data_IF_029534834456
#
_entry.id   IF_029534834456
#
_cell.length_a   1.000
_cell.length_b   1.000
_cell.length_c   1.000
_cell.angle_alpha   90.00
_cell.angle_beta   90.00
_cell.angle_gamma   90.00
#
_symmetry.space_group_name_H-M   'P 1'
#
loop_
_entity.id
_entity.type
_entity.pdbx_description
1 polymer ?
#
# COMPACT_ATOMS: atom_id res chain seq x y z
N UNK A 1 18.18 -25.63 26.14
CA UNK A 1 17.51 -24.82 24.87
C UNK A 1 17.83 -23.85 24.82
N UNK A 2 17.70 -22.73 25.62
CA UNK A 2 18.45 -21.25 25.90
C UNK A 2 19.45 -20.74 24.52
N UNK A 3 20.28 -21.47 24.95
CA UNK A 3 21.88 -21.52 24.11
C UNK A 3 21.75 -22.43 22.75
N UNK A 4 20.49 -22.43 22.29
CA UNK A 4 20.94 -23.30 20.71
C UNK A 4 20.12 -22.40 19.93
N UNK A 5 19.05 -21.93 20.50
CA UNK A 5 18.12 -20.87 20.01
C UNK A 5 19.41 -19.49 19.91
N UNK A 6 19.97 -19.44 20.90
CA UNK A 6 20.84 -17.86 20.42
C UNK A 6 22.41 -17.91 19.47
N UNK A 7 22.34 -19.18 19.14
CA UNK A 7 23.70 -19.78 18.27
C UNK A 7 22.82 -20.03 16.90
N UNK A 8 21.89 -20.05 16.92
CA UNK A 8 21.01 -20.27 15.65
C UNK A 8 20.58 -18.87 15.47
N UNK A 9 20.47 -17.87 16.11
CA UNK A 9 19.92 -16.54 15.89
C UNK A 9 21.22 -15.85 15.07
N UNK A 10 22.12 -15.86 15.78
CA UNK A 10 23.79 -15.63 15.36
C UNK A 10 24.03 -16.06 14.27
N UNK A 11 24.04 -17.42 13.99
CA UNK A 11 24.22 -17.82 12.50
C UNK A 11 23.59 -17.42 11.35
N UNK A 12 21.97 -16.97 11.67
CA UNK A 12 21.11 -16.55 10.27
C UNK A 12 21.62 -15.08 10.09
N UNK A 13 21.52 -14.48 11.31
CA UNK A 13 21.91 -12.88 11.44
C UNK A 13 23.84 -12.55 10.53
N UNK A 14 24.41 -13.95 10.63
CA UNK A 14 25.88 -13.84 10.46
C UNK A 14 25.95 -14.41 8.60
N UNK A 15 24.53 -15.31 8.26
CA UNK A 15 24.49 -15.65 6.64
C UNK A 15 23.56 -14.69 6.03
N UNK A 16 23.23 -13.74 6.65
CA UNK A 16 22.03 -12.86 6.41
C UNK A 16 22.95 -11.30 5.79
N UNK A 17 23.67 -10.97 6.72
CA UNK A 17 24.97 -10.00 6.59
C UNK A 17 25.86 -10.34 5.71
N UNK A 18 26.18 -11.75 5.37
CA UNK A 18 26.70 -12.31 4.05
C UNK A 18 26.29 -12.13 3.14
N UNK A 19 25.10 -12.36 2.92
CA UNK A 19 23.99 -12.67 1.63
C UNK A 19 23.63 -10.61 1.18
N UNK A 20 23.78 -9.95 2.42
CA UNK A 20 23.60 -8.50 1.59
C UNK A 20 24.56 -7.90 1.26
N UNK A 21 25.51 -8.11 1.67
CA UNK A 21 26.73 -7.78 1.30
C UNK A 21 27.33 -8.55 -0.31
N UNK A 22 27.13 -9.76 -0.80
CA UNK A 22 26.92 -9.77 -1.98
C UNK A 22 25.73 -9.44 -2.75
N UNK A 23 24.75 -9.09 -2.36
CA UNK A 23 23.77 -8.56 -3.27
C UNK A 23 23.99 -6.82 -3.40
N UNK A 24 24.27 -6.31 -2.41
CA UNK A 24 25.08 -4.81 -2.76
C UNK A 24 25.71 -4.89 -3.24
N UNK A 25 26.69 -5.50 -3.52
CA UNK A 25 27.81 -6.02 -4.56
C UNK A 25 27.58 -6.15 -6.00
N UNK A 26 26.27 -7.03 -6.13
CA UNK A 26 25.21 -6.70 -7.36
C UNK A 26 24.70 -6.55 -8.07
N UNK A 27 24.00 -5.39 -7.13
CA UNK A 27 23.37 -4.14 -7.41
C UNK A 27 24.12 -3.20 -7.79
N UNK A 28 25.45 -2.74 -7.25
CA UNK A 28 26.53 -1.52 -7.88
C UNK A 28 26.93 -2.23 -9.07
N UNK A 29 27.24 -3.43 -9.64
CA UNK A 29 27.30 -3.90 -10.72
C UNK A 29 26.48 -3.50 -11.96
N UNK A 30 25.17 -3.73 -11.57
CA UNK A 30 24.16 -3.54 -12.33
C UNK A 30 23.58 -2.06 -12.39
N UNK A 31 24.12 -1.09 -11.56
CA UNK A 31 23.04 0.65 -11.45
C UNK A 31 23.92 1.23 -12.37
N UNK A 32 25.00 1.12 -13.38
CA UNK A 32 25.70 1.55 -14.48
C UNK A 32 24.52 1.82 -15.64
N UNK A 33 23.59 1.41 -16.42
CA UNK A 33 22.83 1.69 -17.78
C UNK A 33 21.58 2.17 -17.51
N UNK A 34 21.43 3.76 -17.50
CA UNK A 34 20.53 5.04 -17.72
C UNK A 34 19.71 4.12 -19.03
N UNK A 35 18.42 3.54 -18.59
CA UNK A 35 17.42 2.65 -19.40
C UNK A 35 16.72 3.99 -19.69
N UNK A 36 16.26 4.65 -21.04
CA UNK A 36 15.18 5.45 -21.00
C UNK A 36 13.62 4.37 -20.84
N UNK A 37 12.61 5.97 -20.27
CA UNK A 37 11.66 4.82 -19.88
C UNK A 37 10.68 4.24 -20.53
N UNK A 38 10.80 4.20 -21.99
CA UNK A 38 10.33 3.30 -23.16
C UNK A 38 11.08 1.87 -23.00
N UNK A 39 12.25 2.09 -22.72
CA UNK A 39 13.30 0.55 -22.76
C UNK A 39 13.05 0.08 -21.69
N UNK A 40 12.91 0.10 -20.43
CA UNK A 40 12.35 -0.16 -19.07
C UNK A 40 11.34 -0.64 -18.94
N UNK A 41 10.05 -0.01 -19.62
CA UNK A 41 8.57 -0.70 -19.67
C UNK A 41 8.90 -2.01 -21.01
N UNK A 42 9.23 -2.25 -21.67
CA UNK A 42 9.93 -3.15 -22.81
C UNK A 42 10.37 -4.56 -21.55
N UNK A 43 11.64 -4.21 -21.28
CA UNK A 43 12.23 -4.95 -19.99
C UNK A 43 11.34 -5.78 -18.91
N UNK A 44 10.61 -5.00 -18.50
CA UNK A 44 9.38 -4.82 -17.31
C UNK A 44 7.74 -6.21 -17.86
N UNK A 45 8.04 -6.25 -19.28
CA UNK A 45 6.92 -7.07 -19.84
C UNK A 45 7.08 -8.01 -20.87
N UNK A 46 8.99 -8.08 -20.58
CA UNK A 46 9.19 -9.65 -21.81
C UNK A 46 9.33 -10.37 -20.18
N UNK A 47 8.82 -11.61 -21.21
CA UNK A 47 9.08 -13.26 -20.03
C UNK A 47 10.04 -13.54 -19.81
N UNK A 48 11.15 -12.80 -19.94
CA UNK A 48 12.04 -13.91 -20.07
C UNK A 48 12.86 -13.71 -18.65
N UNK A 49 12.94 -15.22 -18.22
CA UNK A 49 13.07 -15.46 -16.77
C UNK A 49 14.78 -14.78 -16.27
N UNK A 50 15.67 -14.54 -17.08
CA UNK A 50 16.86 -13.50 -16.56
C UNK A 50 16.46 -12.51 -16.09
N UNK A 51 15.62 -11.69 -16.96
CA UNK A 51 15.08 -9.79 -16.40
C UNK A 51 13.70 -10.37 -15.02
N UNK A 52 12.95 -11.41 -15.10
CA UNK A 52 12.47 -11.74 -14.20
C UNK A 52 12.91 -11.89 -13.05
N UNK A 53 14.20 -12.77 -12.87
CA UNK A 53 15.38 -12.71 -11.89
C UNK A 53 15.58 -11.91 -11.27
N UNK A 54 15.75 -10.59 -12.35
CA UNK A 54 16.73 -9.23 -11.93
C UNK A 54 15.31 -8.65 -11.19
N UNK A 55 14.34 -8.88 -11.41
CA UNK A 55 13.48 -7.67 -10.39
C UNK A 55 13.22 -8.93 -9.49
N UNK A 56 12.80 -9.69 -9.38
CA UNK A 56 13.14 -10.46 -8.11
C UNK A 56 13.95 -10.47 -6.83
N UNK A 57 15.31 -10.30 -7.60
CA UNK A 57 16.69 -9.81 -7.20
C UNK A 57 16.90 -8.77 -6.58
N UNK A 58 15.52 -7.73 -7.25
CA UNK A 58 15.69 -5.93 -6.78
C UNK A 58 15.78 -6.19 -5.11
N UNK A 59 16.67 -5.52 -4.85
CA UNK A 59 16.52 -5.44 -3.07
C UNK A 59 15.32 -4.48 -2.97
N UNK A 60 14.56 -3.66 -3.10
CA UNK A 60 13.12 -3.52 -2.85
C UNK A 60 12.39 -4.35 -3.19
N UNK A 61 12.37 -5.24 -3.91
CA UNK A 61 11.37 -6.62 -4.12
C UNK A 61 11.32 -7.36 -2.76
N UNK A 62 12.52 -7.55 -2.68
CA UNK A 62 13.17 -8.56 -1.19
C UNK A 62 12.86 -7.57 0.10
N UNK A 63 12.84 -6.42 0.33
CA UNK A 63 11.85 -5.75 1.41
C UNK A 63 10.85 -5.48 1.50
N UNK A 64 9.93 -5.34 0.65
CA UNK A 64 8.66 -5.31 0.46
C UNK A 64 8.47 -6.68 0.61
N UNK A 65 8.48 -7.55 0.36
CA UNK A 65 8.40 -9.19 0.76
C UNK A 65 8.19 -9.43 1.92
N UNK A 66 9.65 -8.42 2.86
CA UNK A 66 9.85 -8.73 4.31
C UNK A 66 8.82 -8.10 5.18
N UNK A 67 8.97 -6.95 4.59
CA UNK A 67 7.99 -5.54 4.76
C UNK A 67 6.98 -6.31 4.96
N UNK A 68 5.81 -6.49 4.26
CA UNK A 68 4.69 -7.67 3.93
C UNK A 68 4.67 -8.43 4.91
N UNK A 69 5.42 -9.87 4.87
CA UNK A 69 5.45 -10.93 5.58
C UNK A 69 5.49 -11.03 7.21
N UNK A 70 6.19 -9.41 7.88
CA UNK A 70 6.15 -9.11 8.56
C UNK A 70 5.13 -8.11 9.68
N UNK A 71 4.05 -7.13 8.78
CA UNK A 71 3.36 -6.72 8.74
C UNK A 71 1.78 -8.10 9.18
N UNK A 72 1.75 -8.83 7.92
CA UNK A 72 0.70 -9.81 7.82
C UNK A 72 0.79 -10.54 9.38
N UNK A 73 2.14 -10.75 9.47
CA UNK A 73 2.65 -11.96 10.91
C UNK A 73 1.83 -11.31 12.33
N UNK A 74 2.13 -9.78 11.92
CA UNK A 74 1.58 -9.13 13.15
C UNK A 74 0.29 -8.69 12.97
N UNK A 75 -0.38 -8.82 12.28
CA UNK A 75 -2.32 -8.84 11.77
C UNK A 75 -2.22 -6.92 11.69
N UNK A 76 -1.26 -6.04 10.94
CA UNK A 76 -1.05 -4.81 10.96
C UNK A 76 -1.18 -4.65 9.06
N UNK A 77 -1.13 -5.51 8.64
CA UNK A 77 -1.59 -5.27 7.78
C UNK A 77 -3.05 -5.00 6.93
N UNK A 78 -3.71 -4.35 6.46
CA UNK A 78 -4.68 -3.75 5.34
C UNK A 78 -4.89 -3.69 4.53
N UNK A 79 -5.59 -4.52 3.51
CA UNK A 79 -5.61 -4.80 2.11
C UNK A 79 -6.84 -4.07 1.92
N UNK A 80 -6.72 -2.54 1.08
CA UNK A 80 -7.82 -1.33 0.65
C UNK A 80 -8.58 -1.71 -0.39
N UNK A 81 -9.51 -1.69 -0.68
CA UNK A 81 -10.12 -1.48 -1.64
C UNK A 81 -10.06 -0.32 -2.54
N UNK A 82 -9.20 -0.70 -3.83
CA UNK A 82 -8.69 0.97 -4.49
C UNK A 82 -10.00 1.78 -4.60
N UNK A 83 -11.22 1.00 -4.68
CA UNK A 83 -12.84 1.82 -5.34
C UNK A 83 -13.24 3.31 -4.71
N UNK A 84 -13.36 4.61 -5.32
CA UNK A 84 -13.70 5.46 -4.59
C UNK A 84 -13.04 6.38 -3.61
N UNK A 85 -11.88 5.61 -3.16
CA UNK A 85 -10.84 6.45 -2.37
C UNK A 85 -9.99 7.52 -2.83
N UNK A 86 -10.13 7.90 -4.35
CA UNK A 86 -9.85 9.34 -4.50
C UNK A 86 -10.78 9.72 -5.37
N UNK A 87 -12.23 9.74 -5.03
CA UNK A 87 -12.99 10.74 -5.01
C UNK A 87 -14.12 10.79 -4.13
N UNK A 88 -14.20 10.54 -2.62
CA UNK A 88 -14.86 10.99 -1.95
C UNK A 88 -14.43 12.11 -0.80
N UNK A 89 -15.13 12.55 -0.50
CA UNK A 89 -14.91 14.10 -0.09
C UNK A 89 -14.52 13.92 1.26
N UNK A 90 -13.18 14.49 2.17
CA UNK A 90 -13.17 14.09 3.15
C UNK A 90 -14.13 14.67 4.53
N UNK A 91 -14.79 15.66 4.06
CA UNK A 91 -15.59 16.45 4.30
C UNK A 91 -16.91 15.99 4.93
N UNK A 92 -17.67 16.00 3.70
CA UNK A 92 -18.84 16.01 3.40
C UNK A 92 -19.03 14.32 2.60
N UNK A 93 -18.40 13.37 2.46
CA UNK A 93 -18.26 11.94 2.32
C UNK A 93 -19.47 12.02 0.86
N UNK A 94 -19.47 13.58 0.22
CA UNK A 94 -19.98 13.10 -1.47
C UNK A 94 -19.03 13.28 -2.45
N UNK A 95 -19.35 12.83 -3.79
CA UNK A 95 -18.56 12.16 -4.74
C UNK A 95 -18.11 13.48 -5.28
N UNK A 96 -16.61 13.61 -4.99
CA UNK A 96 -15.96 14.96 -5.62
C UNK A 96 -15.68 14.75 -6.97
N UNK A 97 -15.76 16.22 -7.84
CA UNK A 97 -15.33 15.96 -9.17
C UNK A 97 -13.70 16.80 -9.87
N UNK A 98 -13.30 16.31 -10.94
CA UNK A 98 -12.20 16.93 -11.03
C UNK A 98 -12.05 18.49 -11.24
N UNK A 99 -11.65 19.07 -11.12
CA UNK A 99 -11.62 20.50 -11.38
C UNK A 99 -11.26 20.85 -13.25
N UNK A 100 -11.94 21.35 -14.08
CA UNK A 100 -11.92 21.93 -15.28
C UNK A 100 -10.83 22.14 -15.41
N UNK A 101 -9.81 21.07 -16.37
CA UNK A 101 -8.55 21.04 -17.55
C UNK A 101 -7.43 20.47 -16.08
N UNK A 102 -8.02 20.23 -14.91
CA UNK A 102 -7.07 19.43 -13.96
C UNK A 102 -7.61 17.89 -13.52
N UNK A 103 -6.80 17.18 -13.76
CA UNK A 103 -6.58 15.79 -13.29
C UNK A 103 -6.20 15.54 -11.48
N UNK A 104 -5.75 16.30 -11.31
CA UNK A 104 -4.61 16.19 -10.42
C UNK A 104 -5.73 16.77 -8.94
N UNK A 105 -6.56 17.83 -9.86
CA UNK A 105 -7.57 18.38 -8.32
C UNK A 105 -8.58 17.85 -8.53
N UNK A 106 -9.27 18.16 -7.16
CA UNK A 106 -10.45 17.19 -6.70
C UNK A 106 -11.65 19.03 -6.42
N UNK A 107 -12.41 19.11 -6.41
CA UNK A 107 -13.58 19.83 -5.86
C UNK A 107 -14.88 19.31 -5.65
N UNK A 108 -15.36 19.94 -4.41
CA UNK A 108 -16.50 19.21 -4.11
C UNK A 108 -17.62 20.58 -3.82
N UNK A 109 -19.04 20.32 -3.60
CA UNK A 109 -20.18 21.38 -3.88
C UNK A 109 -20.18 22.07 -2.39
N UNK A 110 -19.41 21.39 -1.29
CA UNK A 110 -19.37 21.97 -0.06
C UNK A 110 -18.17 22.96 0.17
N UNK A 111 -17.44 22.80 -0.79
CA UNK A 111 -16.37 24.22 -1.39
C UNK A 111 -14.89 23.56 -0.59
N UNK A 112 -15.08 22.21 -0.65
CA UNK A 112 -13.71 21.55 -0.05
C UNK A 112 -13.04 21.45 -1.34
N UNK A 113 -11.56 22.00 -1.60
CA UNK A 113 -10.67 21.31 -3.04
C UNK A 113 -9.44 21.06 -2.45
N UNK A 114 -8.68 19.72 -2.84
CA UNK A 114 -7.93 19.44 -2.46
C UNK A 114 -7.56 18.55 -3.98
N UNK A 115 -5.78 18.10 -3.91
CA UNK A 115 -5.18 17.21 -4.70
C UNK A 115 -6.10 16.10 -4.42
N UNK A 116 -5.85 15.37 -5.67
CA UNK A 116 -6.11 13.79 -5.04
C UNK A 116 -6.11 13.24 -4.57
N UNK A 117 -4.72 12.96 -4.68
CA UNK A 117 -3.90 12.02 -3.81
C UNK A 117 -3.63 12.34 -2.60
N UNK A 118 -4.04 13.61 -1.94
CA UNK A 118 -4.16 13.96 -0.47
C UNK A 118 -5.69 13.12 -0.13
N UNK A 119 -6.59 13.41 -1.01
CA UNK A 119 -7.58 12.50 -0.85
C UNK A 119 -7.96 11.53 -1.18
N UNK A 120 -7.21 10.79 -1.46
CA UNK A 120 -7.07 9.13 -1.40
C UNK A 120 -6.21 9.02 -0.15
N UNK A 121 -5.06 9.28 0.39
CA UNK A 121 -4.58 8.89 1.68
C UNK A 121 -5.28 9.18 2.96
N UNK A 122 -6.23 10.09 2.83
CA UNK A 122 -7.22 10.40 3.93
C UNK A 122 -8.50 9.40 3.90
N UNK A 123 -8.85 8.83 2.84
CA UNK A 123 -9.88 8.27 2.40
C UNK A 123 -9.42 6.47 2.99
N UNK A 124 -8.31 6.15 2.61
CA UNK A 124 -7.56 5.15 2.70
C UNK A 124 -7.44 5.07 4.48
N UNK A 125 -7.11 6.06 4.94
CA UNK A 125 -6.32 5.92 6.45
C UNK A 125 -7.87 5.64 7.09
N UNK A 126 -9.21 6.48 6.22
CA UNK A 126 -10.32 6.19 7.21
C UNK A 126 -11.11 4.53 6.74
N UNK A 127 -10.75 4.46 5.53
CA UNK A 127 -10.83 2.68 5.44
C UNK A 127 -10.23 2.23 6.53
N UNK A 128 -8.95 2.35 6.84
CA UNK A 128 -7.91 1.31 7.80
C UNK A 128 -8.54 1.45 9.02
N UNK A 129 -9.02 2.53 9.58
CA UNK A 129 -9.72 2.88 10.82
C UNK A 129 -10.94 1.98 10.88
N UNK A 130 -11.66 2.08 9.61
CA UNK A 130 -12.85 0.97 9.68
C UNK A 130 -13.12 -0.49 9.83
N UNK A 131 -11.72 -0.97 9.17
CA UNK A 131 -11.30 -2.07 9.18
C UNK A 131 -10.98 -2.20 10.79
N UNK A 132 -10.06 -1.68 11.47
CA UNK A 132 -9.65 -1.45 12.96
C UNK A 132 -11.20 -1.53 14.23
N UNK A 133 -12.21 -1.40 13.44
CA UNK A 133 -13.12 -1.40 14.34
C UNK A 133 -13.60 -0.27 15.26
N UNK A 134 -13.03 0.52 14.80
CA UNK A 134 -13.20 2.30 15.19
C UNK A 134 -14.62 3.00 15.21
N UNK A 135 -15.02 2.74 14.11
CA UNK A 135 -16.30 3.29 14.01
C UNK A 135 -17.36 3.11 15.12
N UNK A 136 -17.49 1.96 15.62
CA UNK A 136 -18.23 1.58 17.22
C UNK A 136 -17.69 3.31 18.27
N UNK A 137 -17.05 3.25 17.78
CA UNK A 137 -16.75 4.00 19.37
C UNK A 137 -17.71 5.35 19.55
N UNK A 138 -18.18 5.59 20.54
CA UNK A 138 -18.91 6.43 20.63
C UNK A 138 -17.91 8.00 20.91
N UNK A 139 -17.49 8.60 19.99
CA UNK A 139 -16.37 9.48 19.64
C UNK A 139 -16.86 9.68 19.09
N UNK A 140 -16.29 11.76 18.56
CA UNK A 140 -16.96 12.22 17.41
C UNK A 140 -16.39 11.45 16.12
N UNK A 141 -14.92 11.04 16.08
CA UNK A 141 -14.24 10.47 15.03
C UNK A 141 -14.74 9.00 15.10
N UNK A 142 -15.29 7.95 15.66
CA UNK A 142 -16.22 6.87 15.44
C UNK A 142 -17.72 7.77 14.67
N UNK A 143 -18.36 8.61 15.00
CA UNK A 143 -19.38 9.08 14.25
C UNK A 143 -18.85 9.47 13.20
N UNK A 144 -17.95 9.98 12.65
CA UNK A 144 -17.38 10.38 11.73
C UNK A 144 -17.09 9.15 10.55
N UNK A 145 -16.46 8.04 10.77
CA UNK A 145 -16.53 6.64 10.24
C UNK A 145 -17.86 6.28 10.33
N UNK A 146 -18.50 6.37 11.02
CA UNK A 146 -20.36 5.12 10.66
C UNK A 146 -20.35 6.03 9.61
N UNK A 147 -20.74 7.52 9.27
CA UNK A 147 -20.93 8.55 8.30
C UNK A 147 -20.73 7.84 6.87
N UNK A 148 -19.27 7.77 6.83
CA UNK A 148 -18.10 7.49 6.06
C UNK A 148 -18.42 5.92 5.20
N UNK A 149 -18.70 4.83 6.63
CA UNK A 149 -19.10 3.57 6.39
C UNK A 149 -20.31 3.42 5.48
N UNK A 150 -21.47 4.05 6.16
CA UNK A 150 -22.68 3.97 5.39
C UNK A 150 -22.47 4.51 3.99
N UNK A 151 -22.01 5.32 3.76
CA UNK A 151 -21.60 5.83 1.75
C UNK A 151 -20.76 5.30 1.15
N UNK A 152 -19.83 4.34 2.13
CA UNK A 152 -19.23 3.42 1.03
C UNK A 152 -20.18 2.11 1.18
N UNK A 153 -20.84 1.61 1.67
CA UNK A 153 -21.57 0.72 2.03
C UNK A 153 -22.22 0.91 0.97
N UNK A 154 -22.97 2.05 0.37
CA UNK A 154 -23.93 2.19 -0.41
C UNK A 154 -23.46 2.82 -1.74
N UNK A 155 -22.30 2.90 -2.15
CA UNK A 155 -21.38 2.86 -2.99
C UNK A 155 -20.69 1.60 -3.94
N UNK A 156 -20.75 0.49 -3.11
CA UNK A 156 -20.08 -0.35 -2.92
C UNK A 156 -20.29 -1.43 -2.42
N UNK A 157 -22.27 -1.88 -2.76
CA UNK A 157 -22.45 -3.09 -2.06
C UNK A 157 -21.59 -4.52 -1.72
N UNK A 158 -20.37 -4.56 -2.85
CA UNK A 158 -19.63 -5.59 -2.95
C UNK A 158 -18.45 -5.90 -1.68
N UNK A 159 -18.27 -4.38 -0.98
CA UNK A 159 -17.41 -4.56 -0.74
C UNK A 159 -17.31 -4.96 1.08
N UNK A 160 -18.81 -4.92 1.55
CA UNK A 160 -19.19 -5.70 2.76
C UNK A 160 -18.81 -7.62 2.27
N UNK A 161 -19.14 -7.64 1.29
CA UNK A 161 -18.95 -9.13 0.64
C UNK A 161 -17.74 -9.50 0.79
N UNK A 162 -16.76 -8.41 0.31
CA UNK A 162 -14.92 -8.96 0.36
C UNK A 162 -14.58 -8.67 1.92
N UNK A 163 -15.18 -8.21 3.29
CA UNK A 163 -15.01 -8.01 4.51
C UNK A 163 -15.31 -9.16 5.17
N UNK A 164 -16.73 -9.97 4.90
CA UNK A 164 -16.99 -10.98 5.78
C UNK A 164 -16.69 -12.66 4.64
N UNK A 165 -15.84 -12.10 4.17
CA UNK A 165 -15.70 -13.46 2.96
C UNK A 165 -14.36 -13.57 3.28
N UNK A 166 -13.40 -13.45 4.49
CA UNK A 166 -11.81 -13.81 4.56
C UNK A 166 -11.69 -14.55 5.68
#
# INVERSE_FOLDING_TARGET
>A
MAQICEKHSKRLDQQNSRSHKEDIEACRRHSSRRLSTKQLKASLRSKDPEKSLLFASWPVAKILRRVKAFAEKRRKLFTIPPQYTSRICPRCNSMMRHERRRWDRLVCRCGFRDDRDNVAVRNIARTALILSEFHYLNTILGKQLREYKQVIDKLTPKISKALLGG
#
